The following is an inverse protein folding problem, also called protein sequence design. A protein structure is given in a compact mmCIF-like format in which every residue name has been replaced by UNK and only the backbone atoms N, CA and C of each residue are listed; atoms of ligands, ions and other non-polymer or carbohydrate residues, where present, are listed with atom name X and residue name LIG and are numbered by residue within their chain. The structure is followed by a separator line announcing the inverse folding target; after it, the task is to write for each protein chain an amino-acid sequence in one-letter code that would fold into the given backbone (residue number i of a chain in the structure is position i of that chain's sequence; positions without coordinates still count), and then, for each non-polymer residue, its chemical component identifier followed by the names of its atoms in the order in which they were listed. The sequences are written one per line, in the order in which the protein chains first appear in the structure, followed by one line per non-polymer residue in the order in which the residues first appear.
data_IF_219349121243
#
_entry.id   IF_219349121243
#
_cell.length_a   1.000
_cell.length_b   1.000
_cell.length_c   1.000
_cell.angle_alpha   90.00
_cell.angle_beta   90.00
_cell.angle_gamma   90.00
#
_symmetry.space_group_name_H-M   'P 1'
#
loop_
_entity.id
_entity.type
_entity.pdbx_description
1 polymer ?
#
# COMPACT_ATOMS: atom_id res chain seq x y z
N UNK A 1 -4.14 23.03 12.82
CA UNK A 1 -3.34 24.24 13.05
C UNK A 1 -2.01 23.42 13.44
N UNK A 2 -0.79 23.57 13.15
CA UNK A 2 0.47 23.00 13.97
C UNK A 2 0.67 23.76 15.30
N UNK A 3 -0.10 25.26 15.33
CA UNK A 3 0.40 25.87 16.61
C UNK A 3 -1.04 26.12 17.51
N UNK A 4 -0.78 26.42 18.58
CA UNK A 4 -1.34 26.48 19.99
C UNK A 4 -1.16 28.24 20.45
N UNK A 5 -2.25 28.62 21.36
CA UNK A 5 -1.43 30.27 21.93
C UNK A 5 -0.43 28.94 23.98
N UNK A 6 0.54 29.48 24.17
CA UNK A 6 0.46 29.16 25.80
C UNK A 6 0.25 30.17 26.63
N UNK A 7 0.03 29.80 27.73
CA UNK A 7 -0.63 30.52 28.92
C UNK A 7 0.15 32.20 28.52
N UNK A 8 0.58 32.57 28.02
CA UNK A 8 1.35 33.85 27.92
C UNK A 8 0.87 34.78 26.52
N UNK A 9 0.12 33.74 25.97
CA UNK A 9 -0.47 34.00 24.47
C UNK A 9 0.40 33.74 23.14
N UNK A 10 1.61 33.22 23.48
CA UNK A 10 2.93 33.07 22.75
C UNK A 10 2.42 31.78 21.91
N UNK A 11 2.77 31.78 20.46
CA UNK A 11 2.19 30.68 19.91
C UNK A 11 3.64 29.51 19.66
N UNK A 12 3.11 28.20 20.25
CA UNK A 12 4.02 26.90 20.90
C UNK A 12 3.85 25.72 19.80
N UNK A 13 4.17 25.41 19.45
CA UNK A 13 3.97 24.00 18.51
C UNK A 13 2.82 22.88 19.66
N UNK A 14 1.95 22.56 19.16
CA UNK A 14 0.99 21.80 19.54
C UNK A 14 1.84 20.19 20.46
N UNK A 15 2.49 19.75 19.15
CA UNK A 15 3.47 18.54 19.73
C UNK A 15 4.91 19.00 19.35
N UNK A 16 5.56 19.02 20.33
CA UNK A 16 6.68 19.03 20.93
C UNK A 16 8.08 18.24 20.83
N UNK A 17 7.07 17.21 20.29
CA UNK A 17 7.74 15.67 20.53
C UNK A 17 8.13 15.78 18.62
N UNK A 18 6.73 15.91 18.61
CA UNK A 18 6.67 15.95 16.68
C UNK A 18 7.66 16.51 16.05
N UNK A 19 7.79 17.62 16.50
CA UNK A 19 8.63 19.07 16.28
C UNK A 19 9.71 18.93 16.64
N UNK A 20 10.25 18.51 17.39
CA UNK A 20 11.47 18.29 17.85
C UNK A 20 12.33 16.57 17.00
N UNK A 21 11.36 15.40 16.39
CA UNK A 21 11.83 14.90 15.43
C UNK A 21 11.86 14.70 14.23
N UNK A 22 10.64 16.09 13.77
CA UNK A 22 11.18 16.98 12.13
C UNK A 22 12.41 17.60 11.96
N UNK A 23 12.98 18.19 13.05
CA UNK A 23 14.25 19.19 13.27
C UNK A 23 15.48 18.05 13.45
N UNK A 24 15.10 17.23 13.76
CA UNK A 24 15.93 16.58 14.02
C UNK A 24 16.33 15.90 12.19
N UNK A 25 15.13 14.93 11.90
CA UNK A 25 15.27 14.95 10.60
C UNK A 25 15.44 15.46 9.11
N UNK A 26 14.89 17.21 9.56
CA UNK A 26 15.41 17.89 8.43
C UNK A 26 17.17 17.80 7.59
N UNK A 27 18.04 17.65 8.93
CA UNK A 27 19.56 17.74 8.23
C UNK A 27 20.12 16.51 7.19
N UNK A 28 19.18 15.20 8.22
CA UNK A 28 19.60 13.77 7.32
C UNK A 28 18.62 14.09 5.85
N UNK A 29 17.21 15.07 5.58
CA UNK A 29 16.85 14.40 4.69
C UNK A 29 17.30 15.63 3.74
N UNK A 30 17.91 16.61 4.15
CA UNK A 30 19.49 17.45 3.44
C UNK A 30 20.47 16.36 2.50
N UNK A 31 20.78 15.80 3.50
CA UNK A 31 21.60 15.34 3.36
C UNK A 31 21.40 14.25 2.08
N UNK A 32 20.46 13.27 2.42
CA UNK A 32 19.80 12.37 1.39
C UNK A 32 19.84 13.09 -0.05
N UNK A 33 18.84 14.12 -0.17
CA UNK A 33 18.74 15.15 -1.17
C UNK A 33 20.34 15.47 -1.88
N UNK A 34 21.36 15.69 -1.28
CA UNK A 34 22.46 16.44 -2.01
C UNK A 34 23.04 14.54 -2.41
N UNK A 35 22.84 13.51 -1.33
CA UNK A 35 23.61 11.98 -2.03
C UNK A 35 22.79 11.70 -3.45
N UNK A 36 21.46 11.83 -3.63
CA UNK A 36 20.16 11.52 -4.63
C UNK A 36 21.22 12.41 -5.91
N UNK A 37 21.09 13.62 -5.75
CA UNK A 37 21.57 14.35 -6.81
C UNK A 37 23.09 14.04 -7.08
N UNK A 38 23.96 13.87 -6.30
CA UNK A 38 25.73 13.56 -6.75
C UNK A 38 25.34 12.11 -7.62
N UNK A 39 24.51 11.28 -7.18
CA UNK A 39 24.46 10.09 -7.87
C UNK A 39 23.54 10.21 -9.02
N UNK A 40 22.87 11.26 -9.69
CA UNK A 40 21.95 11.78 -10.57
C UNK A 40 20.82 10.63 -10.51
N UNK A 41 20.17 9.83 -8.98
CA UNK A 41 19.04 9.52 -8.92
C UNK A 41 17.98 10.40 -8.54
N UNK A 42 16.65 9.89 -8.37
CA UNK A 42 15.38 10.19 -7.61
C UNK A 42 14.39 9.39 -7.81
N UNK A 43 13.72 9.64 -6.66
CA UNK A 43 12.32 8.69 -5.91
C UNK A 43 11.45 9.47 -6.55
N UNK A 44 10.57 8.19 -6.37
CA UNK A 44 8.75 8.56 -7.06
C UNK A 44 7.87 9.54 -7.21
N UNK A 45 8.60 10.38 -5.41
CA UNK A 45 7.79 12.08 -5.34
C UNK A 45 8.90 12.62 -5.94
N UNK A 46 9.81 12.48 -6.15
CA UNK A 46 10.83 13.83 -6.73
C UNK A 46 10.15 13.45 -8.44
N UNK A 47 9.79 12.79 -8.86
CA UNK A 47 9.63 12.40 -10.43
C UNK A 47 8.16 13.49 -10.39
N UNK A 48 7.18 13.67 -9.79
CA UNK A 48 6.03 14.72 -9.80
C UNK A 48 6.63 15.91 -9.17
N UNK A 49 7.29 15.94 -8.26
CA UNK A 49 7.82 17.28 -7.95
C UNK A 49 8.79 18.16 -8.57
N UNK A 50 9.82 17.44 -9.64
CA UNK A 50 10.75 18.28 -10.41
C UNK A 50 9.37 18.39 -11.61
N UNK A 51 8.55 17.91 -12.04
CA UNK A 51 7.74 18.37 -13.01
C UNK A 51 7.06 19.24 -12.48
N UNK A 52 6.60 19.19 -11.78
CA UNK A 52 5.85 20.59 -10.89
C UNK A 52 6.28 22.14 -11.15
N UNK A 53 8.04 21.55 -10.93
CA UNK A 53 8.95 22.60 -10.43
C UNK A 53 9.39 23.33 -12.16
N UNK A 54 9.53 22.05 -12.64
CA UNK A 54 9.86 22.65 -14.31
C UNK A 54 8.64 23.27 -15.29
N UNK A 55 7.65 23.23 -14.86
CA UNK A 55 6.79 23.74 -15.56
C UNK A 55 6.52 24.81 -14.97
N UNK A 56 6.67 25.17 -13.78
CA UNK A 56 6.54 26.61 -13.11
C UNK A 56 7.78 27.56 -13.21
N UNK A 57 8.73 27.22 -13.63
CA UNK A 57 10.19 27.50 -13.89
C UNK A 57 10.23 28.05 -14.93
N UNK A 58 9.81 27.29 -16.13
CA UNK A 58 10.28 27.35 -17.34
C UNK A 58 8.80 27.33 -18.29
N UNK A 59 8.45 28.64 -18.80
CA UNK A 59 7.31 29.31 -19.41
C UNK A 59 6.81 28.77 -20.72
N UNK A 60 8.45 28.26 -20.85
CA UNK A 60 8.15 27.64 -22.62
C UNK A 60 8.26 26.42 -22.76
N UNK A 61 8.31 25.41 -21.92
CA UNK A 61 8.50 24.13 -21.53
C UNK A 61 6.93 23.94 -21.06
N UNK A 62 6.25 24.84 -20.10
CA UNK A 62 5.12 25.09 -19.93
C UNK A 62 3.97 25.22 -21.39
N UNK A 63 4.35 26.33 -21.85
CA UNK A 63 3.17 26.31 -23.26
C UNK A 63 3.85 25.30 -24.30
N UNK A 64 4.78 25.23 -24.67
CA UNK A 64 4.90 23.80 -24.91
C UNK A 64 4.28 22.78 -25.28
N UNK A 65 4.26 22.02 -23.64
CA UNK A 65 3.04 21.12 -23.00
C UNK A 65 1.29 21.74 -23.37
N UNK A 66 0.97 22.90 -22.88
CA UNK A 66 -0.27 23.42 -22.92
C UNK A 66 -0.88 23.48 -24.68
N UNK A 67 0.04 23.29 -25.40
CA UNK A 67 -0.22 23.74 -27.22
C UNK A 67 -0.35 21.99 -27.26
N UNK A 68 0.29 21.07 -26.72
CA UNK A 68 0.41 19.32 -27.41
C UNK A 68 -0.70 18.86 -26.44
N UNK A 69 -1.22 19.86 -25.55
CA UNK A 69 -2.41 18.96 -24.68
C UNK A 69 -3.40 19.49 -24.29
N UNK A 70 -4.51 19.80 -25.72
CA UNK A 70 -5.14 20.58 -25.58
C UNK A 70 -6.55 20.33 -24.96
N UNK A 71 -6.86 18.87 -25.00
CA UNK A 71 -8.09 17.97 -23.99
C UNK A 71 -7.01 17.39 -22.63
N UNK A 72 -7.72 17.55 -21.39
CA UNK A 72 -7.02 17.06 -20.50
C UNK A 72 -8.74 16.08 -19.68
N UNK A 73 -8.14 14.97 -19.70
CA UNK A 73 -9.43 14.27 -18.85
C UNK A 73 -8.82 13.29 -17.51
N UNK A 74 -9.02 13.68 -16.41
CA UNK A 74 -8.98 12.77 -15.36
C UNK A 74 -9.85 12.13 -14.67
N UNK A 75 -9.17 11.07 -14.44
CA UNK A 75 -9.84 9.85 -14.22
C UNK A 75 -9.97 10.12 -12.37
N UNK A 76 -10.86 8.83 -11.52
CA UNK A 76 -10.28 8.88 -9.99
C UNK A 76 -9.94 10.10 -9.91
N UNK A 77 -10.68 11.56 -9.65
CA UNK A 77 -10.26 12.38 -9.39
C UNK A 77 -10.03 12.80 -7.92
N UNK A 78 -10.95 12.04 -7.23
CA UNK A 78 -10.57 12.11 -5.78
C UNK A 78 -9.90 11.72 -4.99
N UNK A 79 -8.82 10.81 -5.74
CA UNK A 79 -7.43 10.52 -5.67
C UNK A 79 -6.38 10.86 -5.77
N UNK A 80 -6.41 12.35 -6.51
CA UNK A 80 -5.38 13.38 -6.50
C UNK A 80 -4.81 13.76 -5.34
N UNK A 81 -3.65 13.63 -5.17
CA UNK A 81 -2.98 14.77 -4.33
C UNK A 81 -2.64 16.59 -4.67
N UNK A 82 -2.27 17.17 -4.00
CA UNK A 82 -2.19 18.55 -4.41
C UNK A 82 -0.71 18.87 -5.50
N UNK A 83 0.00 18.28 -5.25
CA UNK A 83 1.35 18.14 -6.44
C UNK A 83 0.57 17.85 -7.97
N UNK A 84 -0.34 16.58 -8.21
CA UNK A 84 -0.70 16.42 -9.40
C UNK A 84 -2.17 17.91 -9.76
N UNK A 85 -2.78 17.94 -8.69
CA UNK A 85 -3.35 18.88 -8.90
C UNK A 85 -2.95 20.55 -9.31
N UNK A 86 -1.06 20.32 -9.02
CA UNK A 86 -0.67 21.56 -9.29
C UNK A 86 -0.46 21.47 -10.84
N UNK A 87 -0.38 20.42 -11.26
CA UNK A 87 0.26 20.07 -12.85
C UNK A 87 -0.74 20.14 -13.68
N UNK A 88 -2.07 19.76 -13.51
CA UNK A 88 -3.48 20.02 -14.28
C UNK A 88 -3.45 21.47 -14.22
N UNK A 89 -2.95 22.20 -13.20
CA UNK A 89 -3.73 23.80 -13.09
C UNK A 89 -2.65 24.74 -13.91
N UNK A 90 -1.05 24.06 -14.27
CA UNK A 90 -0.44 24.83 -14.78
C UNK A 90 -0.50 24.16 -16.43
N UNK A 91 -1.08 23.54 -16.40
CA UNK A 91 -1.17 22.84 -18.12
C UNK A 91 -2.93 23.51 -18.21
N UNK A 92 -3.35 23.94 -17.78
CA UNK A 92 -4.95 24.84 -18.29
C UNK A 92 -4.72 25.96 -18.13
N UNK A 93 -4.14 26.43 -17.62
CA UNK A 93 -3.97 28.28 -17.07
C UNK A 93 -3.45 28.72 -18.18
N UNK A 94 -4.22 29.14 -19.37
CA UNK A 94 -3.94 29.85 -20.33
C UNK A 94 -3.35 31.12 -20.58
N UNK A 95 -2.64 31.96 -20.93
CA UNK A 95 -2.34 33.42 -20.92
C UNK A 95 -3.65 34.18 -21.57
N UNK A 96 -4.25 33.28 -22.16
CA UNK A 96 -5.22 34.24 -22.96
C UNK A 96 -6.58 34.05 -22.42
N UNK A 97 -7.12 33.69 -21.21
CA UNK A 97 -7.91 33.61 -20.59
C UNK A 97 -8.95 32.63 -21.34
N UNK A 98 -8.67 31.65 -22.22
CA UNK A 98 -9.80 31.03 -22.78
C UNK A 98 -9.99 29.63 -21.91
N UNK A 99 -11.43 29.35 -21.67
CA UNK A 99 -11.87 28.20 -21.31
C UNK A 99 -11.09 26.67 -21.18
N UNK A 100 -10.47 26.50 -20.55
CA UNK A 100 -9.23 25.10 -20.91
C UNK A 100 -10.82 23.65 -21.44
N UNK A 101 -10.19 22.79 -21.97
CA UNK A 101 -10.95 21.66 -21.91
C UNK A 101 -10.49 20.69 -21.12
N UNK A 102 -11.16 20.87 -19.97
CA UNK A 102 -10.93 19.81 -18.90
C UNK A 102 -12.11 19.01 -18.52
N UNK A 103 -12.19 18.03 -18.22
CA UNK A 103 -12.96 17.17 -17.45
C UNK A 103 -12.02 16.06 -16.48
N UNK A 104 -12.52 16.12 -15.01
CA UNK A 104 -12.24 15.52 -14.32
C UNK A 104 -13.54 14.73 -14.17
N UNK A 105 -13.10 13.05 -13.57
CA UNK A 105 -14.49 12.55 -13.49
C UNK A 105 -13.89 11.62 -11.97
N UNK A 106 -15.05 11.23 -10.71
CA UNK A 106 -14.44 11.00 -9.79
C UNK A 106 -15.81 10.60 -8.63
N UNK A 107 -15.87 9.75 -7.90
CA UNK A 107 -16.65 10.01 -6.67
C UNK A 107 -16.25 9.79 -5.13
N UNK A 108 -16.77 10.91 -4.58
CA UNK A 108 -15.91 10.89 -3.29
C UNK A 108 -15.96 9.91 -2.03
N UNK A 109 -17.22 9.57 -2.68
CA UNK A 109 -17.02 8.06 -1.60
C UNK A 109 -16.88 7.38 -1.72
N UNK A 110 -15.76 6.94 -3.08
CA UNK A 110 -14.83 6.05 -2.75
C UNK A 110 -13.19 6.72 -2.86
N UNK A 111 -13.60 7.54 -1.92
CA UNK A 111 -12.06 8.17 -1.52
C UNK A 111 -11.34 7.58 -0.55
N UNK A 112 -10.24 6.90 -0.89
CA UNK A 112 -9.71 5.49 0.55
C UNK A 112 -8.26 5.58 0.30
N UNK A 113 -7.63 6.96 -0.33
CA UNK A 113 -6.21 7.00 -0.71
C UNK A 113 -5.63 8.23 -0.28
N UNK A 114 -6.70 8.78 1.16
CA UNK A 114 -6.34 9.46 1.56
C UNK A 114 -5.13 9.62 2.57
N UNK A 115 -4.38 8.17 3.27
CA UNK A 115 -2.87 7.71 3.58
C UNK A 115 -2.17 8.21 2.36
N UNK A 116 -2.27 8.40 1.38
CA UNK A 116 -0.74 8.53 0.44
C UNK A 116 -1.13 9.73 -0.35
N UNK A 117 -1.91 11.11 0.33
CA UNK A 117 -2.15 12.41 0.33
C UNK A 117 -3.06 12.39 -0.60
N UNK A 118 -3.98 11.08 -0.75
CA UNK A 118 -5.06 12.06 -1.99
C UNK A 118 -6.13 12.98 -0.61
N UNK A 119 -6.56 13.77 -1.76
CA UNK A 119 -7.17 15.17 -0.49
C UNK A 119 -8.56 14.93 -1.22
N UNK A 120 -9.51 14.83 -0.99
CA UNK A 120 -11.45 15.35 -1.82
C UNK A 120 -11.39 16.53 -1.78
N UNK A 121 -10.57 17.35 -0.69
CA UNK A 121 -10.54 18.81 -0.74
C UNK A 121 -10.04 19.80 -2.00
N UNK A 122 -9.45 18.77 -3.36
CA UNK A 122 -9.37 19.25 -4.39
C UNK A 122 -10.18 19.10 -5.62
N UNK A 123 -11.34 18.77 -5.20
CA UNK A 123 -12.82 18.41 -5.78
C UNK A 123 -12.92 19.94 -5.40
N UNK A 124 -13.41 20.48 -4.50
CA UNK A 124 -13.84 22.08 -4.56
C UNK A 124 -12.40 23.00 -4.96
N UNK A 125 -11.34 22.74 -4.74
CA UNK A 125 -10.12 23.42 -5.27
C UNK A 125 -10.46 23.45 -7.02
N UNK A 126 -10.83 22.24 -7.51
CA UNK A 126 -10.91 22.34 -8.72
C UNK A 126 -12.45 23.46 -8.86
N UNK A 127 -13.54 22.85 -8.46
CA UNK A 127 -14.94 24.11 -8.82
C UNK A 127 -14.29 25.59 -8.50
N UNK A 128 -13.54 25.61 -7.62
CA UNK A 128 -13.05 26.87 -7.17
C UNK A 128 -11.95 27.55 -8.52
N UNK A 129 -11.53 27.32 -8.93
CA UNK A 129 -10.49 27.20 -9.99
C UNK A 129 -11.30 27.46 -11.21
N UNK A 130 -12.14 26.60 -11.64
CA UNK A 130 -12.86 26.95 -12.96
C UNK A 130 -14.43 26.91 -12.18
N UNK A 131 -14.61 28.61 -11.86
CA UNK A 131 -16.12 28.66 -11.62
C UNK A 131 -17.46 28.66 -12.67
N UNK A 132 -17.07 28.72 -13.58
CA UNK A 132 -17.97 28.38 -15.14
C UNK A 132 -18.19 26.87 -15.48
N UNK A 133 -17.48 25.74 -14.68
CA UNK A 133 -17.48 24.01 -14.92
C UNK A 133 -19.14 24.00 -15.09
N UNK A 134 -19.44 23.23 -15.85
CA UNK A 134 -20.47 22.25 -16.18
C UNK A 134 -20.52 21.05 -15.25
N UNK A 135 -20.97 20.68 -14.45
CA UNK A 135 -21.61 19.21 -13.33
C UNK A 135 -22.85 18.58 -14.00
N UNK A 136 -22.07 17.68 -13.97
CA UNK A 136 -23.16 16.19 -14.43
C UNK A 136 -22.87 14.85 -13.51
N UNK A 137 -23.81 14.31 -12.36
CA UNK A 137 -24.30 13.67 -12.00
C UNK A 137 -24.21 12.47 -12.78
N UNK A 138 -23.52 11.57 -12.08
CA UNK A 138 -24.22 10.16 -13.07
C UNK A 138 -24.92 9.34 -12.06
N UNK A 139 -25.96 8.81 -12.33
CA UNK A 139 -27.20 7.58 -11.33
C UNK A 139 -27.27 7.05 -12.21
N UNK A 140 -26.77 6.43 -13.37
CA UNK A 140 -27.41 5.10 -13.57
C UNK A 140 -26.19 4.28 -14.16
N UNK A 141 -26.43 3.21 -13.39
CA UNK A 141 -25.46 2.06 -12.86
C UNK A 141 -25.98 0.48 -13.15
N UNK A 142 -24.91 0.39 -14.66
CA UNK A 142 -24.81 -0.68 -14.99
C UNK A 142 -23.93 -2.17 -14.95
N UNK A 143 -23.32 -1.66 -13.59
CA UNK A 143 -22.67 -2.54 -13.44
C UNK A 143 -23.19 -3.79 -12.38
N UNK A 144 -23.88 -3.19 -10.88
CA UNK A 144 -24.43 -3.91 -10.02
C UNK A 144 -25.52 -4.10 -10.06
N UNK A 145 -26.19 -4.84 -8.91
CA UNK A 145 -27.61 -5.00 -8.75
C UNK A 145 -28.14 -3.68 -7.95
N UNK A 146 -29.19 -3.24 -7.77
CA UNK A 146 -29.97 -2.34 -7.03
C UNK A 146 -29.78 -3.02 -5.49
N UNK A 147 -29.73 -3.90 -4.58
CA UNK A 147 -29.21 -4.50 -3.85
C UNK A 147 -28.05 -4.26 -3.06
N UNK A 148 -27.25 -4.11 -4.10
CA UNK A 148 -25.69 -3.82 -4.00
C UNK A 148 -25.44 -2.59 -3.36
N UNK A 149 -26.49 -1.52 -4.73
CA UNK A 149 -25.70 -0.43 -4.49
C UNK A 149 -26.86 0.26 -3.07
N UNK A 150 -27.85 -0.24 -2.79
CA UNK A 150 -28.46 0.44 -1.88
C UNK A 150 -27.66 0.06 -0.27
N UNK A 151 -27.61 -1.61 -0.20
CA UNK A 151 -26.54 -1.85 0.93
C UNK A 151 -24.76 -0.60 1.03
N UNK A 152 -24.63 -0.48 -0.02
CA UNK A 152 -23.89 0.31 0.22
C UNK A 152 -23.78 1.75 0.31
N UNK A 153 -24.90 1.78 -0.19
CA UNK A 153 -25.34 3.68 0.51
C UNK A 153 -25.92 3.38 2.09
N UNK A 154 -26.12 2.45 2.35
CA UNK A 154 -26.60 2.50 3.64
C UNK A 154 -25.21 2.87 4.72
N UNK A 155 -24.17 2.05 4.21
CA UNK A 155 -23.04 2.33 4.58
C UNK A 155 -22.60 3.86 4.61
N UNK A 156 -22.59 3.96 3.36
CA UNK A 156 -21.41 5.37 2.93
C UNK A 156 -22.66 6.54 3.33
N UNK A 157 -23.97 6.72 3.87
CA UNK A 157 -24.27 7.91 4.08
C UNK A 157 -23.72 8.07 5.79
N UNK A 158 -23.22 7.01 6.35
CA UNK A 158 -22.99 7.51 7.64
C UNK A 158 -21.87 8.24 7.58
N UNK A 159 -21.22 8.54 6.62
CA UNK A 159 -20.38 9.29 6.65
C UNK A 159 -20.42 11.16 6.23
N UNK A 160 -19.38 11.49 7.40
CA UNK A 160 -18.95 13.20 7.08
C UNK A 160 -18.65 13.86 5.68
N UNK A 161 -19.09 14.93 5.60
CA UNK A 161 -18.44 15.56 4.29
C UNK A 161 -18.33 15.27 3.43
N UNK A 162 -19.47 14.41 2.93
CA UNK A 162 -20.24 14.02 1.45
C UNK A 162 -19.88 14.85 0.89
N UNK A 163 -19.71 15.04 -0.58
CA UNK A 163 -20.16 16.20 -1.65
C UNK A 163 -21.59 15.86 -1.94
N UNK A 164 -22.56 14.83 -1.72
CA UNK A 164 -23.59 15.08 -1.44
C UNK A 164 -24.78 15.92 -0.66
N UNK A 165 -24.36 16.44 0.44
CA UNK A 165 -24.52 17.14 1.36
C UNK A 165 -24.10 18.84 0.76
N UNK A 166 -22.70 18.98 0.97
CA UNK A 166 -21.85 19.73 0.60
C UNK A 166 -22.61 20.88 -0.48
N UNK A 167 -22.71 19.94 -1.63
CA UNK A 167 -23.40 20.55 -3.15
C UNK A 167 -24.83 20.11 -3.27
N UNK A 168 -25.66 19.97 -2.06
CA UNK A 168 -27.04 19.61 -2.58
C UNK A 168 -27.40 18.56 -4.09
N UNK A 169 -26.40 17.38 -4.20
CA UNK A 169 -26.54 16.82 -5.28
C UNK A 169 -27.07 15.37 -5.39
N UNK A 170 -28.15 14.93 -6.22
CA UNK A 170 -28.62 13.20 -5.62
C UNK A 170 -27.55 12.11 -6.20
N UNK A 171 -26.94 11.73 -5.38
CA UNK A 171 -26.20 10.76 -6.12
C UNK A 171 -26.57 8.91 -5.65
N UNK A 172 -27.74 9.04 -5.47
CA UNK A 172 -29.08 8.07 -5.34
C UNK A 172 -29.00 7.15 -6.83
N UNK A 173 -28.39 5.79 -6.73
CA UNK A 173 -27.80 5.21 -8.06
C UNK A 173 -28.92 4.04 -8.15
N UNK A 174 -29.14 4.26 -9.56
CA UNK A 174 -30.72 3.41 -10.46
C UNK A 174 -29.68 2.16 -10.91
N UNK A 175 -29.76 0.80 -10.42
CA UNK A 175 -29.35 -0.59 -11.21
C UNK A 175 -30.08 -0.32 -12.60
N UNK A 176 -29.54 -0.85 -13.46
CA UNK A 176 -29.54 -1.00 -14.87
C UNK A 176 -29.44 -2.41 -15.83
N UNK A 177 -29.10 -3.15 -14.35
CA UNK A 177 -28.71 -4.59 -14.67
C UNK A 177 -30.05 -5.62 -14.52
N UNK A 178 -29.99 -6.45 -15.25
CA UNK A 178 -31.03 -7.53 -15.00
C UNK A 178 -30.59 -8.58 -14.18
N UNK A 179 -29.76 -8.91 -13.36
CA UNK A 179 -28.95 -9.85 -12.47
C UNK A 179 -30.27 -9.15 -10.91
N UNK A 180 -31.46 -10.25 -11.64
CA UNK A 180 -32.50 -10.11 -10.17
C UNK A 180 -32.18 -11.27 -9.16
N UNK A 181 -31.18 -12.13 -9.34
CA UNK A 181 -30.47 -12.81 -8.49
C UNK A 181 -29.57 -12.65 -7.33
N UNK A 182 -29.34 -11.14 -7.49
CA UNK A 182 -27.96 -10.65 -6.41
C UNK A 182 -28.36 -10.60 -4.81
N UNK A 183 -27.84 -11.52 -3.99
CA UNK A 183 -27.91 -11.27 -2.96
C UNK A 183 -26.37 -10.94 -2.06
N UNK A 184 -26.94 -9.67 -0.87
CA UNK A 184 -25.72 -9.67 -0.07
C UNK A 184 -26.28 -10.37 1.40
N UNK A 185 -25.26 -11.17 1.76
CA UNK A 185 -24.85 -11.98 2.89
C UNK A 185 -23.96 -11.60 3.57
N UNK A 186 -24.86 -11.84 4.64
CA UNK A 186 -23.77 -11.60 5.84
C UNK A 186 -23.36 -13.05 7.16
N UNK A 187 -22.29 -13.80 7.14
CA UNK A 187 -22.30 -14.72 7.85
C UNK A 187 -21.28 -14.48 8.40
N UNK A 188 -21.62 -14.67 10.09
CA UNK A 188 -21.00 -14.76 11.03
C UNK A 188 -20.63 -16.32 11.30
N UNK A 189 -18.99 -16.64 11.81
CA UNK A 189 -18.81 -17.89 12.34
C UNK A 189 -17.87 -18.19 13.44
N UNK A 190 -17.72 -19.01 14.03
CA UNK A 190 -17.16 -18.94 15.54
C UNK A 190 -15.46 -18.99 15.37
N UNK A 191 -15.07 -19.18 14.54
CA UNK A 191 -13.56 -19.32 14.90
C UNK A 191 -13.27 -19.16 12.84
N UNK A 192 -12.08 -18.52 12.88
CA UNK A 192 -11.22 -18.04 11.69
C UNK A 192 -11.04 -19.55 10.70
N UNK A 193 -10.76 -20.79 11.11
CA UNK A 193 -10.85 -21.98 10.81
C UNK A 193 -11.67 -22.30 10.39
N UNK A 194 -13.41 -22.06 10.52
CA UNK A 194 -14.70 -22.58 10.10
C UNK A 194 -14.83 -21.62 8.70
N UNK A 195 -14.39 -19.91 9.36
CA UNK A 195 -14.28 -19.03 8.17
C UNK A 195 -13.81 -19.41 7.10
N UNK A 196 -12.54 -19.98 7.03
CA UNK A 196 -11.74 -20.25 5.95
C UNK A 196 -12.52 -21.16 5.56
N UNK A 197 -12.72 -22.30 5.91
CA UNK A 197 -13.53 -23.50 5.43
C UNK A 197 -14.43 -22.85 4.69
N UNK A 198 -15.74 -22.08 4.75
CA UNK A 198 -16.46 -21.58 4.61
C UNK A 198 -16.50 -21.09 3.29
N UNK A 199 -15.96 -20.36 3.29
CA UNK A 199 -15.55 -19.82 1.94
C UNK A 199 -14.86 -20.33 0.79
N UNK A 200 -14.13 -21.47 1.68
CA UNK A 200 -13.50 -22.16 0.31
C UNK A 200 -14.95 -23.45 -0.33
N UNK A 201 -15.54 -23.57 0.57
CA UNK A 201 -17.30 -24.46 -0.09
C UNK A 201 -17.87 -23.09 -0.75
N UNK A 202 -18.00 -22.29 -0.31
CA UNK A 202 -18.63 -21.04 -0.94
C UNK A 202 -18.33 -21.02 -2.50
N UNK A 203 -17.32 -21.10 -2.80
CA UNK A 203 -16.41 -20.99 -4.04
C UNK A 203 -16.91 -22.12 -4.93
N UNK A 204 -16.57 -22.95 -4.00
CA UNK A 204 -17.06 -24.39 -4.43
C UNK A 204 -18.02 -24.34 -5.16
N UNK A 205 -19.18 -24.55 -4.64
CA UNK A 205 -20.55 -24.12 -4.81
C UNK A 205 -20.97 -23.15 -6.21
N UNK A 206 -19.98 -21.90 -6.07
CA UNK A 206 -20.63 -21.01 -7.05
C UNK A 206 -19.79 -21.52 -8.33
N UNK A 207 -18.84 -22.50 -8.35
CA UNK A 207 -18.14 -22.96 -9.40
C UNK A 207 -18.78 -24.16 -9.90
N UNK A 208 -19.95 -24.67 -8.94
CA UNK A 208 -20.84 -26.01 -9.29
C UNK A 208 -22.11 -25.02 -9.75
N UNK A 209 -22.47 -23.95 -9.74
CA UNK A 209 -23.34 -23.30 -10.46
C UNK A 209 -23.20 -22.52 -11.36
N UNK A 210 -21.57 -22.67 -12.36
CA UNK A 210 -21.66 -22.24 -13.42
C UNK A 210 -20.55 -20.80 -13.61
N UNK A 211 -20.51 -20.54 -12.30
CA UNK A 211 -19.09 -19.01 -12.04
C UNK A 211 -18.23 -19.05 -12.43
N UNK A 212 -17.43 -18.86 -13.13
CA UNK A 212 -15.94 -19.18 -13.26
C UNK A 212 -15.32 -17.92 -12.54
N UNK A 213 -14.46 -18.90 -12.02
CA UNK A 213 -12.71 -18.51 -11.17
C UNK A 213 -12.66 -16.79 -11.29
N UNK A 214 -12.14 -16.95 -12.74
CA UNK A 214 -11.98 -14.75 -13.29
C UNK A 214 -13.28 -14.21 -12.19
N UNK A 215 -14.36 -14.45 -11.85
CA UNK A 215 -15.07 -13.63 -11.78
C UNK A 215 -15.71 -13.74 -10.04
N UNK A 216 -14.85 -14.99 -9.07
CA UNK A 216 -14.68 -14.78 -8.07
C UNK A 216 -13.40 -13.62 -7.05
N UNK A 217 -13.70 -12.87 -6.48
CA UNK A 217 -12.74 -12.13 -6.03
C UNK A 217 -12.97 -12.61 -4.10
N UNK A 218 -12.29 -12.72 -3.54
CA UNK A 218 -12.10 -12.31 -2.20
C UNK A 218 -11.62 -11.57 -1.70
N UNK A 219 -11.58 -10.61 -1.06
CA UNK A 219 -11.06 -9.13 -0.36
C UNK A 219 -10.90 -9.01 0.94
N UNK A 220 -9.58 -8.82 1.72
CA UNK A 220 -9.35 -8.53 2.70
C UNK A 220 -8.61 -7.72 3.31
N UNK A 221 -8.87 -7.12 5.11
CA UNK A 221 -8.44 -5.86 4.97
C UNK A 221 -6.54 -5.84 5.23
N UNK A 222 -6.31 -7.50 5.55
CA UNK A 222 -4.61 -7.62 5.70
C UNK A 222 -4.27 -8.61 4.34
N UNK A 223 -3.29 -8.39 4.28
CA UNK A 223 -2.46 -9.61 3.04
C UNK A 223 -2.55 -11.15 4.43
N UNK A 224 -2.05 -11.09 5.65
CA UNK A 224 -1.81 -11.98 6.55
C UNK A 224 -3.09 -13.07 6.58
N UNK A 225 -4.30 -12.35 6.10
CA UNK A 225 -5.47 -12.90 6.19
C UNK A 225 -5.83 -14.13 4.74
N UNK A 226 -5.37 -12.78 3.92
CA UNK A 226 -5.19 -14.21 2.14
C UNK A 226 -4.26 -15.68 2.48
N UNK A 227 -3.37 -14.94 2.94
CA UNK A 227 -2.18 -16.15 3.01
C UNK A 227 -2.69 -17.05 3.58
N UNK A 228 -3.53 -16.89 4.60
CA UNK A 228 -4.02 -17.98 5.86
C UNK A 228 -4.75 -18.72 5.64
N UNK A 229 -5.82 -18.30 4.01
CA UNK A 229 -7.04 -18.48 3.56
C UNK A 229 -6.34 -19.73 2.56
N UNK A 230 -5.47 -19.71 1.64
CA UNK A 230 -4.40 -20.53 0.66
C UNK A 230 -4.30 -21.71 0.99
N UNK A 231 -3.98 -22.05 2.08
CA UNK A 231 -4.13 -23.68 2.37
C UNK A 231 -5.25 -24.44 2.31
N UNK A 232 -6.92 -24.03 2.49
CA UNK A 232 -7.86 -24.00 2.16
C UNK A 232 -8.60 -23.95 1.47
N UNK A 233 -8.15 -23.22 0.41
CA UNK A 233 -8.55 -22.97 -1.44
C UNK A 233 -7.38 -24.19 -1.37
N UNK A 234 -6.29 -24.38 -1.98
CA UNK A 234 -5.35 -25.84 -2.10
C UNK A 234 -6.06 -26.74 -1.99
N UNK A 235 -6.51 -26.95 -0.73
CA UNK A 235 -7.28 -28.46 -0.06
C UNK A 235 -8.43 -28.30 -1.14
N UNK A 236 -9.44 -27.77 -1.07
CA UNK A 236 -10.42 -27.80 -2.38
C UNK A 236 -10.11 -28.14 -3.75
N UNK A 237 -8.90 -28.24 -4.30
CA UNK A 237 -8.49 -27.31 -5.92
C UNK A 237 -8.53 -26.32 -5.95
N UNK A 238 -8.81 -24.89 -5.67
CA UNK A 238 -9.25 -23.75 -6.25
C UNK A 238 -8.29 -23.52 -6.48
N UNK A 239 -7.77 -22.95 -7.72
CA UNK A 239 -6.93 -21.85 -8.88
C UNK A 239 -7.49 -20.38 -7.81
N UNK A 240 -6.00 -19.65 -7.63
CA UNK A 240 -5.93 -18.63 -7.12
C UNK A 240 -5.03 -18.05 -7.83
N UNK A 241 -5.66 -16.59 -8.30
CA UNK A 241 -4.63 -16.06 -8.73
C UNK A 241 -4.07 -14.94 -7.80
N UNK A 242 -3.14 -14.86 -6.95
CA UNK A 242 -2.74 -14.19 -5.79
C UNK A 242 -1.24 -13.22 -5.84
N UNK A 243 -2.10 -11.89 -6.79
CA UNK A 243 -0.52 -10.84 -6.75
C UNK A 243 -0.53 -10.55 -5.27
N UNK A 244 0.87 -10.77 -5.13
CA UNK A 244 1.47 -10.36 -4.02
C UNK A 244 2.54 -9.80 -4.60
N UNK A 245 3.50 -8.26 -4.18
CA UNK A 245 4.76 -7.90 -4.40
C UNK A 245 5.50 -8.55 -3.48
N UNK A 246 5.86 -9.79 -3.60
CA UNK A 246 6.77 -10.58 -2.67
C UNK A 246 8.21 -9.98 -2.48
N UNK A 247 8.39 -9.35 -1.25
CA UNK A 247 9.98 -9.55 -0.67
C UNK A 247 10.89 -10.66 -1.24
N UNK A 248 11.88 -10.65 -2.10
CA UNK A 248 12.33 -11.65 -2.53
C UNK A 248 13.62 -12.42 -1.31
N UNK A 249 13.83 -10.95 -0.31
CA UNK A 249 14.18 -11.31 1.42
C UNK A 249 13.25 -12.23 1.99
N UNK A 250 12.23 -12.05 1.95
CA UNK A 250 11.20 -12.83 3.18
C UNK A 250 11.14 -13.96 2.58
N UNK A 251 11.54 -15.10 1.53
CA UNK A 251 11.56 -16.03 1.14
C UNK A 251 12.64 -16.69 1.87
N UNK A 252 12.29 -18.24 2.63
CA UNK A 252 13.17 -18.87 3.27
C UNK A 252 14.45 -19.36 3.20
N UNK A 253 14.42 -19.18 1.94
CA UNK A 253 15.36 -20.15 1.18
C UNK A 253 16.73 -18.74 1.00
N UNK A 254 16.23 -17.66 0.49
CA UNK A 254 17.19 -16.16 0.48
C UNK A 254 17.28 -15.27 2.07
N UNK A 255 16.55 -16.37 3.03
CA UNK A 255 16.79 -16.08 4.50
C UNK A 255 18.07 -16.61 4.98
N UNK A 256 18.22 -18.08 4.65
CA UNK A 256 18.96 -18.76 4.66
C UNK A 256 20.81 -18.61 3.99
N UNK A 257 20.09 -17.88 2.86
CA UNK A 257 21.42 -17.51 1.99
C UNK A 257 21.95 -16.24 2.38
N UNK A 258 21.34 -15.56 3.20
CA UNK A 258 21.73 -14.37 4.08
C UNK A 258 22.28 -14.63 5.56
N UNK A 259 21.65 -15.80 6.17
CA UNK A 259 22.38 -16.17 7.31
C UNK A 259 23.51 -16.69 6.97
N UNK A 260 23.93 -17.80 5.74
CA UNK A 260 24.96 -18.23 5.24
C UNK A 260 26.03 -17.02 5.38
N UNK A 261 26.08 -16.11 4.28
CA UNK A 261 26.85 -15.17 4.39
C UNK A 261 27.35 -14.66 5.19
N UNK A 262 26.02 -13.99 5.89
CA UNK A 262 26.62 -13.42 7.51
C UNK A 262 27.36 -14.13 8.00
N UNK A 263 27.33 -15.28 8.35
CA UNK A 263 28.51 -16.11 8.94
C UNK A 263 29.85 -15.91 8.44
N UNK A 264 29.64 -16.44 7.18
CA UNK A 264 30.81 -16.51 6.64
C UNK A 264 31.81 -14.94 6.58
N UNK A 265 30.84 -13.82 6.53
CA UNK A 265 31.77 -12.47 6.40
C UNK A 265 32.23 -12.26 8.31
N UNK A 266 31.20 -12.77 9.06
CA UNK A 266 32.00 -12.68 10.71
C UNK A 266 33.30 -13.44 10.53
N UNK A 267 33.11 -14.56 10.23
CA UNK A 267 34.28 -15.46 10.49
C UNK A 267 35.21 -14.87 10.22
N UNK A 268 35.03 -14.29 8.73
CA UNK A 268 36.24 -13.56 7.53
C UNK A 268 36.69 -12.19 8.54
N UNK A 269 35.95 -11.77 9.22
CA UNK A 269 36.36 -10.12 9.67
C UNK A 269 36.44 -10.46 11.04
N UNK A 270 36.95 -12.09 11.34
CA UNK A 270 37.61 -12.02 12.93
C UNK A 270 36.32 -11.88 13.89
N UNK A 271 35.16 -11.70 13.90
CA UNK A 271 33.76 -11.41 14.60
C UNK A 271 33.25 -12.87 15.07
N UNK A 272 34.05 -13.41 15.87
CA UNK A 272 33.83 -15.11 15.75
C UNK A 272 32.47 -15.29 17.14
N UNK A 273 32.19 -14.19 17.83
CA UNK A 273 31.02 -14.04 19.02
C UNK A 273 30.19 -13.48 18.36
N UNK A 274 29.78 -12.95 16.98
CA UNK A 274 28.47 -12.65 16.65
C UNK A 274 28.52 -14.27 15.30
N UNK A 275 29.23 -14.29 14.89
CA UNK A 275 29.40 -15.61 14.11
C UNK A 275 28.62 -16.89 14.93
N UNK A 276 29.06 -17.08 16.24
CA UNK A 276 29.11 -17.99 17.41
C UNK A 276 27.69 -18.13 17.62
N UNK A 277 26.94 -17.02 17.22
CA UNK A 277 25.60 -16.64 17.96
C UNK A 277 24.27 -17.03 16.80
N UNK A 278 24.98 -17.22 15.33
CA UNK A 278 24.12 -17.51 14.41
C UNK A 278 23.88 -19.00 14.41
N UNK A 279 24.91 -19.53 14.30
CA UNK A 279 25.35 -21.07 14.20
C UNK A 279 24.24 -22.06 14.41
N UNK A 280 23.71 -22.40 15.35
CA UNK A 280 22.68 -23.36 16.06
C UNK A 280 21.51 -22.94 15.09
N UNK A 281 21.18 -21.45 14.91
CA UNK A 281 19.94 -21.35 13.99
C UNK A 281 20.36 -21.86 12.49
N UNK A 282 21.41 -21.41 11.66
CA UNK A 282 22.32 -22.87 10.69
C UNK A 282 21.97 -23.78 10.79
N UNK A 283 22.85 -24.44 11.48
CA UNK A 283 22.78 -25.76 11.22
C UNK A 283 21.10 -26.64 11.90
N UNK A 284 20.32 -26.24 12.30
CA UNK A 284 19.18 -26.49 12.88
C UNK A 284 18.00 -26.63 11.70
N UNK A 285 18.63 -25.51 10.61
CA UNK A 285 18.48 -25.97 9.53
C UNK A 285 17.80 -27.49 8.50
N UNK A 286 16.80 -27.54 8.37
CA UNK A 286 16.64 -29.36 7.61
C UNK A 286 17.54 -29.70 6.26
N UNK A 287 17.87 -28.46 5.38
CA UNK A 287 18.94 -29.10 4.69
C UNK A 287 20.33 -29.36 5.11
N UNK A 288 20.40 -29.69 6.43
CA UNK A 288 21.85 -30.00 6.34
C UNK A 288 21.65 -31.29 7.46
N UNK A 289 20.26 -31.62 7.74
CA UNK A 289 19.81 -32.73 7.83
C UNK A 289 20.43 -33.65 8.96
N UNK A 290 20.87 -32.53 10.18
CA UNK A 290 21.72 -33.18 11.49
C UNK A 290 20.48 -33.37 12.31
N UNK A 291 20.89 -34.64 13.07
CA UNK A 291 19.63 -35.10 13.97
C UNK A 291 19.57 -34.09 15.39
N UNK A 292 18.87 -33.36 15.59
CA UNK A 292 17.93 -32.53 16.59
C UNK A 292 19.00 -32.85 18.08
N UNK A 293 19.07 -34.59 18.47
CA UNK A 293 19.90 -34.70 19.34
C UNK A 293 21.38 -34.60 19.38
N UNK A 294 22.05 -34.59 18.35
CA UNK A 294 23.26 -34.66 17.75
C UNK A 294 23.75 -32.82 18.14
N UNK A 295 22.59 -31.94 17.67
CA UNK A 295 22.90 -30.79 17.77
C UNK A 295 22.87 -30.53 19.18
N UNK A 296 21.98 -31.08 20.00
CA UNK A 296 21.86 -30.29 21.59
C UNK A 296 22.86 -31.16 22.25
N UNK A 297 23.51 -32.58 21.89
CA UNK A 297 24.53 -33.43 22.52
C UNK A 297 26.16 -32.07 22.55
N UNK A 298 26.10 -31.48 20.69
CA UNK A 298 26.92 -30.67 20.65
C UNK A 298 26.99 -28.93 21.53
N UNK A 299 25.69 -28.32 21.70
CA UNK A 299 25.17 -27.67 22.58
C UNK A 299 26.01 -27.94 23.78
N UNK A 300 25.64 -28.88 24.45
CA UNK A 300 26.22 -29.13 26.16
C UNK A 300 27.72 -29.80 25.80
N UNK A 301 28.30 -29.72 24.88
CA UNK A 301 29.42 -30.03 24.75
C UNK A 301 30.68 -28.74 24.48
N UNK A 302 29.56 -27.79 24.08
CA UNK A 302 30.24 -26.53 23.69
C UNK A 302 30.35 -25.69 25.50
N UNK A 303 29.21 -25.53 25.78
CA UNK A 303 29.04 -25.25 27.12
C UNK A 303 29.65 -26.00 28.36
N UNK A 304 30.07 -27.09 28.31
CA UNK A 304 30.75 -27.91 29.19
C UNK A 304 32.53 -27.32 29.27
N UNK A 305 32.86 -27.56 27.77
CA UNK A 305 34.54 -27.14 27.66
C UNK A 305 34.58 -25.55 27.51
N UNK A 306 33.90 -24.82 27.69
CA UNK A 306 33.70 -23.73 27.38
C UNK A 306 34.46 -22.93 26.00
N UNK A 307 33.88 -23.80 24.86
CA UNK A 307 34.35 -23.65 23.77
C UNK A 307 33.48 -22.92 22.88
N UNK A 308 33.07 -22.05 21.72
CA UNK A 308 32.35 -21.63 20.95
C UNK A 308 31.86 -22.75 20.20
N UNK A 309 30.59 -21.95 19.33
CA UNK A 309 29.70 -23.67 18.30
C UNK A 309 31.19 -24.09 17.35
N UNK A 310 31.85 -22.68 17.05
CA UNK A 310 32.64 -23.22 15.37
C UNK A 310 33.88 -24.32 16.05
N UNK A 311 34.08 -24.05 16.81
CA UNK A 311 35.36 -24.82 17.39
C UNK A 311 34.86 -26.47 17.86
N UNK A 312 33.86 -26.23 18.58
CA UNK A 312 32.64 -27.78 19.04
C UNK A 312 32.34 -28.16 17.85
N UNK A 313 31.86 -27.80 16.63
CA UNK A 313 31.43 -28.60 15.29
C UNK A 313 33.30 -29.06 14.45
N UNK A 314 33.97 -28.14 14.92
CA UNK A 314 35.17 -28.49 14.24
C UNK A 314 36.11 -29.90 14.56
N UNK A 315 35.52 -29.95 16.19
CA UNK A 315 36.05 -30.98 16.89
C UNK A 315 35.58 -32.25 17.15
N UNK A 316 34.00 -31.86 15.97
CA UNK A 316 33.45 -33.04 16.08
C UNK A 316 33.12 -33.64 15.02
N UNK A 317 33.35 -34.93 14.67
CA UNK A 317 33.12 -35.98 13.81
C UNK A 317 31.78 -35.86 12.73
N UNK A 318 30.55 -35.76 13.67
CA UNK A 318 29.25 -35.51 13.16
C UNK A 318 29.13 -34.34 12.10
N UNK A 319 29.93 -33.07 12.14
CA UNK A 319 29.61 -32.13 12.06
C UNK A 319 30.82 -31.63 10.81
N UNK A 320 31.38 -32.50 10.57
CA UNK A 320 32.60 -32.70 9.46
C UNK A 320 32.14 -33.04 8.12
#
# INVERSE_FOLDING_TARGET
TWLEKDANGEFVFRDRKRHAKLRAVAPIYDQYLAEMRQAELFDYDDMILNVVQAIEQYPDLRFNLQERYQYIMVDEFQDTNLAQLRILFNLTDTPHGDAPNIMAVGDDDQAIYSFQGADVGNIHRFRKHYPDHASVVLTDNYRSSQEILDRAREIIVQASGRLETSMDINKQLQAHTNDANSQVTLSALPSRQEEFAWIAESIQENITKGIKLSEIAVIARRHSDLIALLPYLNRANIAVNYERRDNVLDDERIQLLELMARICVDIAAGEHDEANSLLPELIAQPMFDFDSEAIWRLSLQAYRNRTNWLEAMLASPTFQ
#
